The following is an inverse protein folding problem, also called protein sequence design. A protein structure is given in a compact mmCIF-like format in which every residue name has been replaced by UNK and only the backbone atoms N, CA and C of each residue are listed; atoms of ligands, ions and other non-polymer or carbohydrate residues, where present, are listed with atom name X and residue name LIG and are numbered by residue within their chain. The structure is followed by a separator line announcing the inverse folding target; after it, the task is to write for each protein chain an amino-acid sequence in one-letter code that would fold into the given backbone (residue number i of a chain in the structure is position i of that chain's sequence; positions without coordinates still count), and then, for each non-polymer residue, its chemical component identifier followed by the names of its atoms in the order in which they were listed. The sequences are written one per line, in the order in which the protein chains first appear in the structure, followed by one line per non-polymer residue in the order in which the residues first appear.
data_IF_527458566358
#
_entry.id   IF_527458566358
#
_cell.length_a   1.000
_cell.length_b   1.000
_cell.length_c   1.000
_cell.angle_alpha   90.00
_cell.angle_beta   90.00
_cell.angle_gamma   90.00
#
_symmetry.space_group_name_H-M   'P 1'
#
loop_
_entity.id
_entity.type
_entity.pdbx_description
1 polymer ?
#
# COMPACT_ATOMS: atom_id res chain seq x y z
N UNK A 1 51.24 -4.79 48.00
CA UNK A 1 50.05 -4.31 47.62
C UNK A 1 48.96 -5.37 48.77
N UNK A 2 48.21 -4.76 49.48
CA UNK A 2 46.88 -5.88 50.10
C UNK A 2 46.06 -6.62 48.95
N UNK A 3 45.86 -7.83 49.36
CA UNK A 3 45.23 -8.50 48.40
C UNK A 3 43.95 -8.30 48.24
N UNK A 4 43.28 -7.23 49.33
CA UNK A 4 42.12 -6.42 49.17
C UNK A 4 42.25 -6.17 47.80
N UNK A 5 42.80 -5.02 47.79
CA UNK A 5 43.06 -3.67 47.22
C UNK A 5 43.32 -4.09 45.48
N UNK A 6 44.02 -5.64 45.82
CA UNK A 6 43.90 -6.09 44.10
C UNK A 6 42.86 -6.27 43.40
N UNK A 7 42.08 -6.99 44.67
CA UNK A 7 40.10 -7.36 44.35
C UNK A 7 39.53 -6.72 43.69
N UNK A 8 39.67 -5.30 44.36
CA UNK A 8 39.09 -4.00 44.49
C UNK A 8 39.28 -3.66 42.77
N UNK A 9 40.54 -3.17 42.13
CA UNK A 9 40.73 -2.94 41.31
C UNK A 9 40.13 -3.73 40.17
N UNK A 10 40.43 -5.28 40.38
CA UNK A 10 39.69 -6.29 39.58
C UNK A 10 38.82 -6.02 39.13
N UNK A 11 37.37 -6.12 40.12
CA UNK A 11 36.40 -5.81 40.15
C UNK A 11 35.84 -4.28 39.33
N UNK A 12 36.62 -3.25 40.03
CA UNK A 12 36.47 -1.93 38.90
C UNK A 12 36.53 -1.80 37.65
N UNK A 13 37.83 -2.63 37.46
CA UNK A 13 38.08 -3.06 35.85
C UNK A 13 37.52 -3.90 35.19
N UNK A 14 36.60 -5.28 35.69
CA UNK A 14 34.84 -5.71 35.29
C UNK A 14 34.43 -4.62 34.81
N UNK A 15 33.39 -4.21 35.79
CA UNK A 15 33.00 -3.04 36.05
C UNK A 15 32.92 -2.20 35.16
N UNK A 16 34.39 -1.71 34.71
CA UNK A 16 34.48 -0.43 33.81
C UNK A 16 34.26 -1.29 32.23
N UNK A 17 34.68 -2.13 31.90
CA UNK A 17 34.47 -3.42 30.52
C UNK A 17 33.31 -3.34 30.75
N UNK A 18 32.76 -3.81 31.78
CA UNK A 18 31.00 -4.28 31.46
C UNK A 18 30.12 -3.20 30.92
N UNK A 19 30.25 -1.96 31.08
CA UNK A 19 30.12 -0.77 31.08
C UNK A 19 30.49 -0.07 29.35
N UNK A 20 31.65 -0.56 29.27
CA UNK A 20 32.27 -1.09 27.61
C UNK A 20 31.24 -1.57 26.69
N UNK A 21 31.38 -2.81 27.14
CA UNK A 21 30.58 -3.49 26.33
C UNK A 21 29.15 -3.56 26.84
N UNK A 22 28.11 -2.42 27.15
CA UNK A 22 27.04 -2.48 26.41
C UNK A 22 26.49 -3.03 25.02
N UNK A 23 25.76 -3.70 24.87
CA UNK A 23 25.37 -3.88 23.23
C UNK A 23 25.73 -2.74 23.01
N UNK A 24 26.33 -2.33 21.91
CA UNK A 24 25.80 -1.44 20.56
C UNK A 24 24.80 -2.53 20.17
N UNK A 25 23.41 -2.19 20.93
CA UNK A 25 22.15 -2.31 20.55
C UNK A 25 22.41 -2.19 19.12
N UNK A 26 22.57 -3.29 18.32
CA UNK A 26 22.97 -3.22 17.12
C UNK A 26 21.34 -2.98 16.33
N UNK A 27 21.56 -1.76 15.54
CA UNK A 27 20.32 -0.93 15.46
C UNK A 27 19.44 -1.87 14.57
N UNK A 28 18.30 -3.20 15.11
CA UNK A 28 17.38 -3.55 14.33
C UNK A 28 17.32 -3.02 12.84
N UNK A 29 18.13 -3.81 11.93
CA UNK A 29 17.94 -3.42 10.82
C UNK A 29 16.36 -3.11 10.45
N UNK A 30 16.22 -1.71 9.40
CA UNK A 30 14.75 -1.72 8.81
C UNK A 30 14.52 -2.84 8.39
N UNK A 31 13.22 -2.76 8.19
CA UNK A 31 12.68 -3.57 7.89
C UNK A 31 12.57 -3.67 5.92
N UNK A 32 13.04 -4.34 5.47
CA UNK A 32 12.73 -4.15 3.70
C UNK A 32 11.66 -3.95 3.51
N UNK A 33 11.70 -3.21 2.62
CA UNK A 33 10.55 -2.35 2.11
C UNK A 33 9.32 -3.48 0.52
N UNK A 34 9.90 -4.59 1.33
CA UNK A 34 9.28 -5.55 0.23
C UNK A 34 8.62 -6.45 0.85
N UNK A 35 9.13 -6.39 2.52
CA UNK A 35 8.26 -7.11 3.50
C UNK A 35 7.20 -6.11 3.91
N UNK A 36 6.69 -5.51 3.81
CA UNK A 36 5.48 -4.39 3.17
C UNK A 36 4.69 -5.60 2.58
N UNK A 37 4.79 -6.21 1.45
CA UNK A 37 3.81 -7.06 0.90
C UNK A 37 3.75 -8.11 1.31
N UNK A 38 4.13 -8.53 2.20
CA UNK A 38 4.07 -10.30 2.42
C UNK A 38 2.39 -10.54 2.62
N UNK A 39 2.24 -11.77 2.15
CA UNK A 39 0.89 -12.36 2.30
C UNK A 39 0.96 -13.76 2.61
N UNK A 40 0.55 -14.30 4.05
CA UNK A 40 0.84 -15.74 4.73
C UNK A 40 -0.74 -16.10 4.26
N UNK A 41 -1.56 -16.97 2.95
CA UNK A 41 -2.74 -17.44 2.96
C UNK A 41 -2.48 -18.38 4.41
N UNK A 42 -3.61 -18.40 4.96
CA UNK A 42 -4.55 -19.16 5.85
C UNK A 42 -4.25 -21.29 5.11
N UNK A 43 -4.13 -22.23 6.23
CA UNK A 43 -3.68 -23.81 5.46
C UNK A 43 -5.59 -23.83 4.81
N UNK A 44 -5.97 -23.31 4.71
CA UNK A 44 -7.10 -23.47 4.41
C UNK A 44 -7.87 -22.74 3.23
N UNK A 45 -7.07 -21.80 2.63
CA UNK A 45 -7.88 -21.28 1.80
C UNK A 45 -6.78 -22.38 0.53
N UNK A 46 -7.70 -22.10 -0.75
CA UNK A 46 -7.83 -22.91 -1.73
C UNK A 46 -6.42 -22.62 -2.33
N UNK A 47 -5.62 -23.27 -2.85
CA UNK A 47 -4.34 -22.77 -3.94
C UNK A 47 -3.17 -22.08 -3.02
N UNK A 48 -2.87 -22.18 -1.27
CA UNK A 48 -2.12 -21.34 -0.66
C UNK A 48 -0.60 -21.93 -0.49
N UNK A 49 -0.33 -22.67 -1.78
CA UNK A 49 1.23 -23.21 -1.96
C UNK A 49 1.44 -21.91 -3.31
N UNK A 50 0.52 -22.11 -4.19
CA UNK A 50 0.97 -21.44 -5.47
C UNK A 50 0.89 -19.82 -5.35
N UNK A 51 -0.14 -19.43 -3.89
CA UNK A 51 -0.50 -18.06 -3.23
C UNK A 51 1.18 -17.38 -2.61
N UNK A 52 1.69 -18.33 -2.17
CA UNK A 52 3.04 -18.35 -1.54
C UNK A 52 4.08 -18.59 -2.10
N UNK A 53 4.05 -19.18 -3.48
CA UNK A 53 5.10 -18.72 -4.25
C UNK A 53 4.40 -17.83 -4.98
N UNK A 54 3.75 -16.72 -5.69
CA UNK A 54 3.55 -15.90 -6.26
C UNK A 54 3.52 -14.75 -5.28
N UNK A 55 3.43 -15.06 -4.24
CA UNK A 55 3.69 -13.72 -3.61
C UNK A 55 5.13 -13.32 -3.34
N UNK A 56 5.83 -14.43 -3.36
CA UNK A 56 7.59 -14.56 -2.88
C UNK A 56 8.03 -14.02 -4.19
N UNK A 57 7.73 -14.27 -5.30
CA UNK A 57 8.42 -13.89 -6.35
C UNK A 57 8.14 -12.67 -6.87
N UNK A 58 6.81 -11.99 -6.36
CA UNK A 58 6.41 -10.82 -6.55
C UNK A 58 7.02 -9.65 -5.17
N UNK A 59 7.34 -10.40 -4.41
CA UNK A 59 8.78 -9.56 -3.02
C UNK A 59 9.80 -9.11 -3.79
N UNK A 60 10.09 -10.17 -4.31
CA UNK A 60 11.53 -10.49 -5.47
C UNK A 60 11.65 -9.23 -5.97
N UNK A 61 10.11 -9.28 -7.37
CA UNK A 61 9.90 -8.33 -8.08
C UNK A 61 10.21 -6.51 -7.79
N UNK A 62 9.59 -6.05 -6.47
CA UNK A 62 9.33 -5.13 -5.71
C UNK A 62 10.92 -5.13 -5.07
N UNK A 63 11.32 -5.83 -4.44
CA UNK A 63 12.80 -5.91 -3.88
C UNK A 63 13.84 -5.01 -5.17
N UNK A 64 13.76 -5.78 -6.00
CA UNK A 64 14.64 -5.26 -7.46
C UNK A 64 14.07 -3.61 -7.74
N UNK A 65 13.11 -3.15 -7.55
CA UNK A 65 12.44 -1.94 -7.99
C UNK A 65 12.82 -0.85 -6.84
N UNK A 66 12.84 -1.24 -5.49
CA UNK A 66 13.61 -0.50 -4.26
C UNK A 66 14.74 -0.36 -4.77
N UNK A 67 14.83 0.92 -4.31
CA UNK A 67 16.00 2.11 -4.38
C UNK A 67 16.72 2.19 -2.69
N UNK A 68 17.59 1.98 -1.94
CA UNK A 68 17.86 2.72 -0.58
C UNK A 68 18.65 3.98 -1.00
N UNK A 69 17.91 4.19 0.87
CA UNK A 69 18.39 5.91 0.99
C UNK A 69 18.66 5.89 1.95
N UNK A 70 19.75 7.81 2.09
CA UNK A 70 20.78 7.92 2.69
C UNK A 70 20.07 9.12 3.63
N UNK A 71 18.72 9.42 3.28
CA UNK A 71 18.15 10.86 3.97
C UNK A 71 17.80 10.60 5.17
N UNK A 72 18.38 11.65 5.65
CA UNK A 72 18.48 12.07 7.47
C UNK A 72 18.19 13.10 7.45
N UNK A 73 16.47 13.28 7.75
CA UNK A 73 15.85 14.36 8.63
C UNK A 73 16.01 14.68 10.13
N UNK A 74 16.29 15.85 10.74
CA UNK A 74 16.65 16.35 12.19
C UNK A 74 15.74 17.80 12.23
N UNK A 75 14.86 17.14 13.45
CA UNK A 75 14.52 18.91 13.80
C UNK A 75 14.77 18.81 15.30
N UNK A 76 14.97 19.62 16.34
CA UNK A 76 14.70 19.94 17.82
C UNK A 76 14.31 18.47 18.21
N UNK A 77 12.80 18.22 18.30
CA UNK A 77 12.80 16.44 18.89
C UNK A 77 12.84 15.51 18.32
N UNK A 78 13.28 15.05 16.88
CA UNK A 78 13.40 13.94 16.33
C UNK A 78 14.41 13.88 14.84
N UNK A 79 14.76 12.68 15.08
CA UNK A 79 15.59 12.50 14.09
C UNK A 79 15.16 11.33 12.99
N UNK A 80 14.99 11.58 11.59
CA UNK A 80 14.49 10.00 11.05
C UNK A 80 15.64 9.95 10.18
N UNK A 81 15.52 8.47 9.62
CA UNK A 81 16.19 7.59 8.42
C UNK A 81 15.77 7.16 8.02
N UNK A 82 16.06 7.80 7.05
CA UNK A 82 14.60 7.27 5.67
C UNK A 82 15.83 5.89 5.12
N UNK A 83 15.35 4.34 5.13
CA UNK A 83 15.71 3.33 4.47
C UNK A 83 15.84 3.24 3.32
N UNK A 84 14.82 3.00 2.66
CA UNK A 84 14.26 2.50 1.63
C UNK A 84 12.79 3.17 0.59
N UNK A 85 13.28 3.64 -0.90
CA UNK A 85 11.96 4.28 -1.24
C UNK A 85 11.62 3.45 -2.82
N UNK A 86 10.51 3.37 -2.99
CA UNK A 86 10.12 2.83 -4.00
C UNK A 86 8.68 4.09 -4.61
N UNK A 87 9.13 4.83 -6.16
CA UNK A 87 8.51 5.43 -6.50
C UNK A 87 7.81 4.79 -8.11
N UNK A 88 7.05 4.11 -8.49
CA UNK A 88 6.62 3.80 -9.87
C UNK A 88 5.06 3.95 -10.28
N UNK A 89 4.98 4.25 -11.03
CA UNK A 89 3.18 4.57 -11.75
C UNK A 89 2.34 4.74 -10.82
N UNK A 90 2.42 6.10 -10.36
CA UNK A 90 1.27 6.38 -9.01
C UNK A 90 1.42 5.76 -8.06
N UNK A 91 2.57 5.39 -7.22
CA UNK A 91 2.80 3.95 -6.16
C UNK A 91 3.37 5.01 -5.82
N UNK A 92 3.56 4.76 -4.45
CA UNK A 92 4.61 5.35 -3.60
C UNK A 92 4.53 4.53 -2.58
N UNK A 93 6.23 3.91 -1.98
CA UNK A 93 6.24 3.37 -0.75
C UNK A 93 7.70 3.75 -0.33
N UNK A 94 7.44 3.57 1.58
CA UNK A 94 9.04 4.42 1.85
C UNK A 94 8.82 3.70 3.49
N UNK A 95 10.11 3.21 3.58
CA UNK A 95 10.61 3.50 5.49
C UNK A 95 11.57 4.01 5.52
N UNK A 96 11.00 4.47 7.00
CA UNK A 96 12.47 5.14 7.94
C UNK A 96 12.23 4.82 9.64
N UNK A 97 13.26 4.85 9.96
CA UNK A 97 13.52 4.80 11.65
C UNK A 97 13.22 6.52 11.76
N UNK A 98 12.18 6.19 13.09
CA UNK A 98 12.44 7.58 13.82
C UNK A 98 13.18 7.39 15.32
N UNK A 99 13.70 8.55 15.75
CA UNK A 99 14.09 8.49 17.01
C UNK A 99 13.71 9.43 18.09
N UNK A 100 13.69 9.66 18.90
CA UNK A 100 13.43 10.42 19.89
C UNK A 100 14.38 11.49 20.39
N UNK A 101 15.13 12.63 20.40
CA UNK A 101 16.51 13.23 20.64
C UNK A 101 15.89 13.76 22.16
N UNK A 102 14.84 14.34 22.59
CA UNK A 102 14.42 14.32 23.23
C UNK A 102 14.98 13.70 25.17
N UNK A 103 15.15 14.47 26.46
CA UNK A 103 14.64 14.09 27.28
C UNK A 103 13.35 13.47 28.12
N UNK A 104 12.57 13.84 27.39
CA UNK A 104 10.79 13.10 27.60
C UNK A 104 10.23 12.75 26.80
N UNK A 105 9.22 11.45 27.03
CA UNK A 105 8.82 10.67 26.61
C UNK A 105 7.45 11.73 25.80
N UNK A 106 7.50 11.23 23.97
CA UNK A 106 6.51 12.04 23.20
C UNK A 106 5.75 11.41 22.67
N UNK A 107 4.69 12.01 22.14
CA UNK A 107 3.37 11.37 21.52
C UNK A 107 3.83 12.40 19.71
N UNK A 108 4.28 11.27 19.17
CA UNK A 108 3.90 11.73 17.65
C UNK A 108 2.82 11.68 16.79
N UNK A 109 1.87 12.90 16.73
CA UNK A 109 0.44 12.62 15.91
C UNK A 109 0.69 13.13 14.55
N UNK A 110 0.56 12.41 13.72
CA UNK A 110 0.46 12.72 12.06
C UNK A 110 -0.60 13.51 11.78
N UNK A 111 -0.74 14.32 11.11
CA UNK A 111 -1.24 15.09 10.20
C UNK A 111 -1.91 14.50 9.28
N UNK A 112 -0.61 15.12 7.80
CA UNK A 112 -1.04 15.19 6.57
C UNK A 112 -0.07 14.25 6.08
N UNK A 113 -0.29 13.44 4.96
CA UNK A 113 0.66 12.81 3.95
C UNK A 113 0.58 13.95 2.64
N UNK A 114 1.82 13.91 2.19
CA UNK A 114 1.68 15.17 0.73
C UNK A 114 2.88 13.88 -0.24
N UNK A 115 2.55 13.93 -1.33
CA UNK A 115 3.19 13.81 -2.61
C UNK A 115 3.58 14.97 -3.85
N UNK A 116 4.70 15.53 -4.04
CA UNK A 116 4.53 16.36 -4.72
C UNK A 116 5.32 15.59 -6.09
N UNK A 117 4.86 15.72 -7.78
CA UNK A 117 5.10 15.13 -8.52
C UNK A 117 4.98 15.88 -9.52
N UNK A 118 6.39 16.64 -10.52
CA UNK A 118 5.58 17.23 -11.77
C UNK A 118 5.37 19.09 -10.91
N UNK A 119 5.34 19.27 -9.43
CA UNK A 119 5.20 20.28 -9.24
C UNK A 119 3.59 20.30 -8.73
N UNK A 120 3.38 19.64 -8.58
CA UNK A 120 1.54 19.42 -8.14
C UNK A 120 1.37 18.49 -6.88
N UNK A 121 0.83 19.30 -5.80
CA UNK A 121 1.19 18.79 -4.33
C UNK A 121 -0.54 17.79 -4.44
N UNK A 122 -0.87 16.28 -3.62
CA UNK A 122 -1.67 15.87 -3.28
C UNK A 122 -1.36 14.92 -2.00
N UNK A 123 -2.76 15.06 -1.27
CA UNK A 123 -3.03 14.11 -0.19
C UNK A 123 -2.76 13.22 -0.47
N UNK A 124 -2.44 11.93 0.04
CA UNK A 124 -2.33 10.41 -0.15
C UNK A 124 -2.95 9.57 1.18
N UNK A 125 -3.76 9.02 0.58
CA UNK A 125 -4.62 8.04 1.76
C UNK A 125 -3.60 6.84 1.91
N UNK A 126 -2.74 6.35 2.98
CA UNK A 126 -2.31 5.29 2.77
C UNK A 126 -1.25 5.31 4.42
N UNK A 127 -1.28 3.93 4.72
CA UNK A 127 0.64 3.71 5.63
C UNK A 127 -0.05 2.43 6.69
N UNK A 128 0.30 1.80 6.44
CA UNK A 128 0.31 0.45 8.19
C UNK A 128 1.28 0.64 8.80
N UNK A 129 1.21 1.32 10.33
CA UNK A 129 2.26 1.02 11.45
C UNK A 129 2.13 2.84 11.87
N UNK A 130 2.20 3.43 10.98
CA UNK A 130 2.16 5.00 11.08
C UNK A 130 0.54 5.74 11.81
N UNK A 131 0.22 4.90 12.47
CA UNK A 131 -1.07 5.36 13.85
C UNK A 131 0.55 6.29 14.79
N UNK A 132 -0.42 6.56 15.47
CA UNK A 132 0.11 7.40 16.47
C UNK A 132 1.21 7.00 17.51
N UNK A 133 2.60 7.60 17.77
CA UNK A 133 3.73 7.00 17.90
C UNK A 133 3.75 7.55 19.56
N UNK A 134 4.21 6.94 20.36
CA UNK A 134 4.95 6.86 21.50
C UNK A 134 6.26 6.67 22.10
N UNK A 135 6.84 7.85 21.94
CA UNK A 135 8.38 6.96 21.82
C UNK A 135 8.98 8.01 23.60
N UNK A 136 9.89 6.85 24.13
CA UNK A 136 10.48 7.21 25.38
C UNK A 136 11.83 8.10 24.94
N UNK A 137 12.51 8.51 25.83
CA UNK A 137 13.43 9.50 25.92
C UNK A 137 14.66 8.56 24.47
N UNK A 138 15.17 8.88 24.15
CA UNK A 138 15.98 8.09 22.95
C UNK A 138 15.69 7.04 22.53
N UNK A 139 14.30 6.80 22.36
CA UNK A 139 14.42 5.45 21.77
C UNK A 139 13.94 5.65 20.43
N UNK A 140 13.93 4.66 19.66
CA UNK A 140 13.70 4.59 17.99
C UNK A 140 12.16 3.35 17.91
N UNK A 141 12.21 4.08 17.01
CA UNK A 141 10.75 2.91 16.27
C UNK A 141 11.48 2.69 14.31
N UNK A 142 10.36 1.65 14.01
CA UNK A 142 11.20 1.59 12.15
C UNK A 142 9.32 1.94 12.13
N UNK A 143 9.26 2.27 10.54
CA UNK A 143 8.02 2.79 10.55
C UNK A 143 7.86 2.90 8.52
N UNK A 144 6.64 2.79 8.43
CA UNK A 144 6.63 2.66 6.93
C UNK A 144 5.06 3.51 5.77
N UNK A 145 5.62 3.76 4.91
CA UNK A 145 4.36 4.17 4.22
C UNK A 145 4.35 3.11 2.80
N UNK A 146 3.50 3.28 2.69
CA UNK A 146 2.58 3.06 1.27
C UNK A 146 1.17 3.38 0.57
N UNK A 147 1.18 3.68 -0.62
CA UNK A 147 0.15 4.67 -0.93
C UNK A 147 -0.11 4.72 -2.37
N UNK A 148 -1.43 4.70 -2.88
CA UNK A 148 -1.89 5.59 -4.58
C UNK A 148 -1.90 6.37 -4.83
N UNK A 149 -1.26 7.28 -5.21
CA UNK A 149 -1.98 8.62 -5.87
C UNK A 149 -3.37 8.54 -6.57
N UNK A 150 -4.51 9.12 -6.11
CA UNK A 150 -5.57 9.07 -6.66
C UNK A 150 -5.66 9.26 -8.30
N UNK A 151 -4.45 10.39 -9.13
CA UNK A 151 -4.61 10.69 -10.16
C UNK A 151 -3.24 10.06 -11.01
N UNK A 152 -3.05 10.11 -12.23
CA UNK A 152 -1.63 9.98 -12.79
C UNK A 152 -0.87 11.07 -13.27
N UNK A 153 0.25 10.44 -12.82
CA UNK A 153 1.70 11.18 -12.85
C UNK A 153 2.88 10.89 -13.88
N UNK A 154 3.35 12.11 -14.77
CA UNK A 154 4.23 12.21 -15.53
C UNK A 154 5.75 11.92 -14.60
N UNK A 155 6.20 10.32 -14.92
CA UNK A 155 7.11 10.13 -14.32
C UNK A 155 7.95 11.59 -14.15
N UNK A 156 9.18 11.53 -12.73
CA UNK A 156 9.99 12.66 -12.90
C UNK A 156 10.38 12.90 -11.74
N UNK A 157 11.02 14.07 -10.89
CA UNK A 157 11.53 14.11 -9.80
C UNK A 157 10.06 14.62 -8.29
N UNK A 158 10.37 14.59 -7.42
CA UNK A 158 8.97 14.71 -6.67
C UNK A 158 9.89 14.87 -5.22
N UNK A 159 8.79 14.50 -4.19
CA UNK A 159 8.99 14.46 -2.92
C UNK A 159 7.43 14.18 -1.93
N UNK A 160 7.98 13.00 -1.05
CA UNK A 160 7.14 12.73 -0.34
C UNK A 160 7.51 13.70 0.91
N UNK A 161 6.19 14.21 1.46
CA UNK A 161 6.31 14.89 2.48
C UNK A 161 5.50 14.16 3.97
N UNK A 162 5.60 14.43 5.07
CA UNK A 162 4.74 13.97 6.10
C UNK A 162 4.91 15.16 7.21
N UNK A 163 3.68 15.66 7.57
CA UNK A 163 3.53 16.40 8.53
C UNK A 163 3.10 15.58 10.08
N UNK A 164 3.93 16.19 10.85
CA UNK A 164 3.77 16.13 12.78
C UNK A 164 3.40 16.87 13.62
N UNK A 165 3.05 16.57 14.68
CA UNK A 165 2.98 17.46 15.68
C UNK A 165 3.76 16.17 17.01
N UNK A 166 4.22 17.12 17.09
CA UNK A 166 5.00 16.30 18.79
C UNK A 166 4.67 16.84 19.78
N UNK A 167 4.32 16.31 20.82
CA UNK A 167 3.45 16.41 22.22
C UNK A 167 4.35 16.02 23.30
N UNK A 168 4.50 16.60 24.19
CA UNK A 168 5.16 15.44 25.62
C UNK A 168 3.95 15.03 26.48
N UNK A 169 4.13 13.80 26.58
CA UNK A 169 3.11 13.45 27.75
C UNK A 169 3.99 12.33 28.66
N UNK A 170 5.13 13.09 29.13
CA UNK A 170 5.85 12.52 29.94
C UNK A 170 4.63 12.49 31.24
N UNK A 171 3.93 13.00 31.75
CA UNK A 171 3.01 12.56 32.78
C UNK A 171 2.08 11.34 32.85
N UNK A 172 1.82 10.90 31.51
CA UNK A 172 0.71 10.38 31.05
C UNK A 172 1.04 9.34 30.68
N UNK A 173 1.99 8.93 30.21
CA UNK A 173 3.01 8.16 29.23
C UNK A 173 2.59 6.83 29.24
N UNK A 174 2.78 5.79 30.44
CA UNK A 174 2.01 4.26 30.31
C UNK A 174 0.57 4.49 29.88
N UNK A 175 -0.15 5.61 30.21
CA UNK A 175 -1.48 5.12 29.98
C UNK A 175 -1.70 5.58 28.16
N UNK A 176 -1.42 6.42 27.83
CA UNK A 176 -1.29 6.68 26.50
C UNK A 176 -0.56 5.37 25.48
N UNK A 177 0.12 4.48 26.19
CA UNK A 177 1.14 4.15 25.22
C UNK A 177 0.57 2.58 25.34
N UNK A 178 -0.65 2.37 26.61
CA UNK A 178 -1.43 1.43 26.36
C UNK A 178 -2.16 1.66 25.81
N UNK A 179 -3.06 2.70 25.59
CA UNK A 179 -4.06 3.31 25.17
C UNK A 179 -3.93 2.95 23.30
N UNK A 180 -2.57 3.46 22.73
CA UNK A 180 -2.02 3.58 21.36
C UNK A 180 -1.78 1.88 21.18
N UNK A 181 -1.20 1.00 22.36
CA UNK A 181 -1.15 -0.53 21.90
C UNK A 181 -2.67 -1.22 21.54
N UNK A 182 -3.60 -0.64 21.85
CA UNK A 182 -4.72 -1.28 22.39
C UNK A 182 -5.75 -0.74 20.92
N UNK A 183 -5.04 0.10 19.79
CA UNK A 183 -5.72 0.69 19.25
C UNK A 183 -6.64 1.69 18.98
N UNK A 184 -6.53 2.25 20.77
CA UNK A 184 -7.63 3.24 21.03
C UNK A 184 -6.66 4.71 20.20
N UNK A 185 -7.65 5.92 20.10
CA UNK A 185 -7.42 7.15 19.90
C UNK A 185 -7.29 7.62 20.74
N UNK A 186 -5.98 9.10 21.03
CA UNK A 186 -5.36 9.60 21.40
C UNK A 186 -5.63 11.24 21.25
N UNK A 187 -5.72 12.25 21.75
CA UNK A 187 -6.24 13.53 21.18
C UNK A 187 -5.27 14.46 22.04
N UNK A 188 -4.20 14.50 22.30
CA UNK A 188 -3.37 15.15 22.61
C UNK A 188 -3.28 16.74 23.34
N UNK A 189 -4.24 17.33 22.07
CA UNK A 189 -4.27 18.56 22.42
C UNK A 189 -5.76 18.85 23.40
N UNK A 190 -6.90 18.02 23.51
CA UNK A 190 -7.80 18.00 24.47
C UNK A 190 -7.37 17.49 25.81
N UNK A 191 -6.53 16.90 25.76
CA UNK A 191 -5.77 16.00 26.68
C UNK A 191 -4.96 17.62 27.81
N UNK A 192 -4.51 18.10 26.98
CA UNK A 192 -3.75 19.37 27.62
C UNK A 192 -1.88 19.15 27.44
N UNK A 193 -2.06 18.24 26.70
CA UNK A 193 -0.62 17.66 26.84
C UNK A 193 0.32 19.28 25.64
N UNK A 194 1.82 19.62 26.54
CA UNK A 194 1.98 20.53 25.91
C UNK A 194 2.76 19.99 24.18
N UNK A 195 2.65 20.82 23.20
CA UNK A 195 2.86 20.91 21.89
C UNK A 195 4.55 21.00 22.01
N UNK A 196 5.23 20.63 21.74
CA UNK A 196 6.92 21.08 21.34
C UNK A 196 7.24 21.45 20.37
N UNK A 197 6.48 20.74 18.89
CA UNK A 197 7.15 21.34 17.54
C UNK A 197 6.37 20.30 17.05
N UNK A 198 6.41 21.67 15.91
CA UNK A 198 5.43 20.96 13.96
C UNK A 198 6.69 20.79 13.58
N UNK A 199 6.73 19.61 12.84
CA UNK A 199 7.63 18.52 12.36
C UNK A 199 7.35 18.75 10.96
N UNK A 200 8.40 18.30 9.86
CA UNK A 200 7.85 17.70 8.57
C UNK A 200 9.28 16.86 8.18
N UNK A 201 8.52 15.89 7.52
CA UNK A 201 9.48 14.92 7.01
C UNK A 201 9.49 15.06 5.63
N UNK A 202 10.87 15.58 4.61
CA UNK A 202 10.39 15.68 3.40
C UNK A 202 11.66 14.81 3.22
N UNK A 203 11.03 14.14 1.95
CA UNK A 203 12.11 13.03 1.01
C UNK A 203 12.10 12.93 -0.40
N UNK A 204 13.21 13.58 -0.81
CA UNK A 204 13.18 13.83 -2.54
C UNK A 204 13.32 12.15 -2.98
N UNK A 205 12.17 12.30 -3.86
CA UNK A 205 11.91 10.63 -4.48
C UNK A 205 11.76 10.65 -6.30
N UNK A 206 12.33 10.06 -6.56
CA UNK A 206 12.35 10.27 -8.23
C UNK A 206 10.88 9.65 -8.80
N UNK A 207 9.91 9.29 -8.98
CA UNK A 207 9.10 8.39 -9.94
C UNK A 207 9.52 8.04 -11.41
N UNK A 208 9.91 6.91 -11.36
CA UNK A 208 10.29 6.34 -12.45
C UNK A 208 8.86 5.74 -13.35
N UNK A 209 8.87 5.48 -14.77
CA UNK A 209 8.00 4.96 -15.59
C UNK A 209 8.73 2.90 -15.30
N UNK A 210 7.38 2.81 -14.83
CA UNK A 210 7.19 1.24 -14.74
C UNK A 210 7.22 0.27 -16.23
N UNK A 211 7.53 -0.68 -15.98
CA UNK A 211 7.36 -1.73 -16.82
C UNK A 211 5.65 -2.08 -16.87
N UNK A 212 5.12 -1.61 -18.15
CA UNK A 212 3.62 -2.17 -17.97
C UNK A 212 3.55 -3.20 -19.52
N UNK A 213 2.81 -4.17 -19.08
CA UNK A 213 2.54 -5.71 -19.68
C UNK A 213 0.91 -5.36 -20.64
N UNK A 214 0.56 -5.30 -21.55
CA UNK A 214 -0.46 -5.84 -21.90
C UNK A 214 -1.43 -6.79 -21.97
N UNK A 215 -2.07 -6.61 -22.32
CA UNK A 215 -3.43 -8.17 -22.69
C UNK A 215 -3.91 -8.02 -23.91
N UNK A 216 -3.64 -6.78 -24.46
CA UNK A 216 -4.41 -6.06 -25.66
C UNK A 216 -3.05 -6.91 -26.61
N UNK A 217 -3.50 -7.23 -27.94
CA UNK A 217 -2.21 -7.26 -29.00
C UNK A 217 -1.86 -6.33 -29.55
N UNK A 218 -1.06 -5.23 -29.96
CA UNK A 218 -0.74 -3.83 -30.35
C UNK A 218 -1.82 -2.61 -30.00
N UNK A 219 -2.43 -2.96 -28.78
CA UNK A 219 -3.72 -2.19 -28.34
C UNK A 219 -4.67 -2.19 -29.35
N UNK A 220 -4.92 -3.93 -29.31
CA UNK A 220 -6.34 -3.46 -30.03
C UNK A 220 -6.94 -4.05 -29.30
N UNK A 221 -8.34 -4.07 -28.85
CA UNK A 221 -9.30 -3.75 -28.41
C UNK A 221 -9.61 -5.78 -28.63
N UNK A 222 -9.82 -6.25 -27.65
CA UNK A 222 -10.52 -7.78 -27.48
C UNK A 222 -11.88 -7.70 -27.66
N UNK A 223 -12.80 -8.67 -28.36
CA UNK A 223 -14.12 -8.61 -28.21
C UNK A 223 -14.10 -10.83 -28.06
N UNK A 224 -15.60 -10.58 -27.48
CA UNK A 224 -15.98 -12.20 -26.78
C UNK A 224 -17.44 -12.09 -27.24
N UNK A 225 -17.98 -12.37 -27.85
CA UNK A 225 -19.80 -13.11 -27.84
C UNK A 225 -20.11 -13.79 -26.54
N UNK A 226 -20.88 -13.25 -25.38
CA UNK A 226 -21.24 -13.68 -23.96
C UNK A 226 -22.69 -13.88 -24.54
N UNK A 227 -23.25 -14.38 -23.23
CA UNK A 227 -24.94 -14.51 -23.67
C UNK A 227 -26.00 -13.38 -23.50
N UNK A 228 -26.35 -12.94 -24.66
CA UNK A 228 -26.53 -11.73 -24.75
C UNK A 228 -26.35 -10.50 -24.52
N UNK A 229 -24.85 -10.30 -24.90
CA UNK A 229 -23.95 -9.19 -25.38
C UNK A 229 -22.81 -9.13 -25.76
N UNK A 230 -21.62 -8.18 -26.25
CA UNK A 230 -20.81 -8.42 -27.16
C UNK A 230 -19.61 -7.61 -25.56
N UNK A 231 -19.22 -8.62 -25.03
CA UNK A 231 -17.89 -8.24 -24.39
C UNK A 231 -16.66 -7.24 -25.38
N UNK A 232 -16.27 -6.33 -25.02
CA UNK A 232 -14.99 -5.68 -25.33
C UNK A 232 -14.06 -5.10 -24.23
N UNK A 233 -12.74 -5.87 -24.30
CA UNK A 233 -12.11 -4.67 -23.41
C UNK A 233 -11.03 -4.28 -24.52
N UNK A 234 -11.13 -2.90 -23.67
CA UNK A 234 -10.44 -1.54 -24.62
C UNK A 234 -9.31 -1.28 -23.36
N UNK A 235 -8.88 -1.74 -22.36
CA UNK A 235 -7.77 -1.92 -21.98
C UNK A 235 -7.54 -2.63 -20.85
N UNK A 236 -6.36 -3.64 -20.76
CA UNK A 236 -6.17 -4.56 -20.01
C UNK A 236 -4.55 -4.31 -19.37
N UNK A 237 -3.90 -3.23 -19.02
CA UNK A 237 -2.90 -3.29 -18.32
C UNK A 237 -2.47 -3.93 -17.49
N UNK A 238 -1.29 -4.64 -17.20
CA UNK A 238 -0.47 -4.84 -15.73
C UNK A 238 0.98 -4.16 -15.43
N UNK A 239 1.08 -3.00 -14.50
CA UNK A 239 1.93 -2.63 -14.72
C UNK A 239 2.76 -3.35 -13.35
N UNK A 240 4.20 -2.97 -12.30
CA UNK A 240 5.13 -3.39 -11.76
C UNK A 240 4.11 -3.43 -9.67
N UNK A 241 3.25 -2.67 -10.53
CA UNK A 241 2.36 -2.40 -8.70
C UNK A 241 1.34 -2.32 -8.46
N UNK A 242 0.59 -1.79 -9.91
CA UNK A 242 -0.92 -2.41 -10.46
C UNK A 242 -1.33 -2.74 -11.45
N UNK A 243 -2.88 -3.13 -11.94
CA UNK A 243 -3.16 -3.43 -13.06
C UNK A 243 -4.67 -2.13 -13.44
N UNK A 244 -4.67 -1.75 -14.56
CA UNK A 244 -6.03 -1.56 -15.52
C UNK A 244 -6.68 -1.85 -16.01
N UNK A 245 -8.23 -2.12 -16.41
CA UNK A 245 -8.57 -2.80 -16.89
C UNK A 245 -10.02 -1.58 -17.53
N UNK A 246 -10.33 -1.67 -18.43
CA UNK A 246 -11.48 -1.11 -19.22
C UNK A 246 -12.51 -1.67 -20.48
N UNK A 247 -13.37 -2.04 -20.23
CA UNK A 247 -14.68 -2.83 -20.82
C UNK A 247 -15.98 -2.29 -20.40
N UNK A 248 -16.43 -3.09 -22.22
CA UNK A 248 -17.72 -2.72 -22.67
C UNK A 248 -18.53 -3.57 -22.21
N UNK A 249 -19.87 -3.64 -21.92
CA UNK A 249 -20.75 -4.59 -22.30
C UNK A 249 -21.57 -4.33 -23.33
N UNK A 250 -21.59 -4.58 -24.59
CA UNK A 250 -22.40 -4.00 -25.73
C UNK A 250 -23.24 -4.58 -26.27
N UNK A 251 -24.79 -3.80 -26.08
CA UNK A 251 -25.92 -4.40 -26.68
C UNK A 251 -26.74 -3.38 -27.91
N UNK A 252 -27.01 -4.63 -28.64
CA UNK A 252 -28.12 -3.81 -30.34
C UNK A 252 -28.60 -2.87 -30.05
N UNK A 253 -29.35 -2.61 -28.68
CA UNK A 253 -30.12 -1.24 -28.76
C UNK A 253 -30.01 -0.79 -27.44
N UNK A 254 -30.40 0.30 -27.13
CA UNK A 254 -30.57 1.06 -25.82
C UNK A 254 -31.42 0.53 -24.92
N UNK A 255 -32.83 -0.08 -25.53
CA UNK A 255 -33.56 -1.35 -24.25
C UNK A 255 -32.82 -2.32 -24.24
N UNK A 256 -32.19 -3.25 -25.19
CA UNK A 256 -31.39 -4.04 -24.76
C UNK A 256 -30.35 -3.98 -23.38
N UNK A 257 -30.14 -2.96 -24.05
CA UNK A 257 -28.56 -2.20 -22.52
C UNK A 257 -29.23 -2.06 -20.99
N UNK A 258 -30.80 -1.14 -20.91
CA UNK A 258 -31.00 -0.81 -20.11
C UNK A 258 -31.86 -2.20 -19.74
N UNK A 259 -31.94 -3.06 -20.31
CA UNK A 259 -32.72 -4.50 -19.59
C UNK A 259 -31.95 -5.27 -18.42
N UNK A 260 -30.40 -4.98 -18.99
CA UNK A 260 -29.20 -5.16 -18.30
C UNK A 260 -28.52 -4.44 -17.58
N UNK A 261 -29.16 -3.49 -16.71
CA UNK A 261 -28.19 -2.50 -16.38
C UNK A 261 -27.24 -3.10 -15.13
N UNK A 262 -25.90 -3.03 -14.44
CA UNK A 262 -25.11 -2.93 -13.56
C UNK A 262 -25.79 -2.47 -12.30
N UNK A 263 -27.00 -1.68 -12.26
CA UNK A 263 -27.78 -1.36 -10.62
C UNK A 263 -29.20 -1.92 -11.18
N UNK A 264 -29.70 -2.77 -10.06
CA UNK A 264 -30.86 -3.27 -10.01
C UNK A 264 -30.94 -3.26 -8.30
N UNK A 265 -32.39 -3.32 -8.32
CA UNK A 265 -32.98 -3.52 -6.84
C UNK A 265 -32.81 -4.39 -6.21
N UNK A 266 -32.55 -5.64 -7.08
CA UNK A 266 -32.41 -7.00 -6.41
C UNK A 266 -31.44 -7.68 -7.64
N UNK A 267 -31.35 -7.41 -8.30
CA UNK A 267 -30.10 -8.23 -9.22
C UNK A 267 -28.97 -6.76 -9.73
N UNK A 268 -27.45 -7.06 -9.59
CA UNK A 268 -26.66 -6.54 -10.77
C UNK A 268 -25.88 -7.39 -11.13
N UNK A 269 -24.75 -7.06 -12.20
CA UNK A 269 -23.98 -8.04 -12.33
C UNK A 269 -22.34 -7.17 -12.20
N UNK A 270 -21.34 -7.99 -12.20
CA UNK A 270 -20.09 -7.27 -11.99
C UNK A 270 -18.76 -8.41 -12.62
N UNK A 271 -17.42 -8.15 -12.71
CA UNK A 271 -16.72 -8.41 -13.17
C UNK A 271 -15.46 -8.94 -11.85
N UNK A 272 -15.75 -10.01 -11.53
CA UNK A 272 -14.11 -10.75 -10.53
C UNK A 272 -12.47 -11.23 -11.70
N UNK A 273 -11.97 -10.59 -10.91
CA UNK A 273 -10.88 -10.65 -11.59
C UNK A 273 -10.18 -11.84 -10.65
N UNK A 274 -9.35 -12.86 -11.25
CA UNK A 274 -8.88 -14.16 -11.08
C UNK A 274 -7.36 -14.33 -11.28
N UNK A 275 -6.90 -15.25 -10.37
CA UNK A 275 -5.63 -15.39 -11.27
C UNK A 275 -5.87 -16.28 -11.89
N UNK A 276 -5.18 -17.14 -13.35
CA UNK A 276 -5.48 -18.45 -13.77
C UNK A 276 -4.94 -19.04 -13.40
N UNK A 277 -3.88 -18.99 -12.39
CA UNK A 277 -3.44 -20.31 -11.43
C UNK A 277 -3.75 -20.47 -10.49
N UNK A 278 -4.84 -19.82 -10.31
CA UNK A 278 -5.30 -20.00 -8.65
C UNK A 278 -5.28 -19.50 -7.51
N UNK A 279 -3.81 -18.76 -7.66
CA UNK A 279 -3.23 -18.04 -6.52
C UNK A 279 -3.89 -16.44 -6.28
N UNK A 280 -4.06 -16.34 -4.93
CA UNK A 280 -4.74 -15.02 -4.39
C UNK A 280 -3.20 -13.35 -5.42
N UNK A 281 -4.42 -12.88 -5.59
CA UNK A 281 -3.69 -11.99 -6.69
C UNK A 281 -4.23 -10.93 -6.12
N UNK A 282 -5.56 -10.22 -5.72
CA UNK A 282 -5.84 -8.88 -5.75
C UNK A 282 -6.66 -8.98 -4.10
N UNK A 283 -5.83 -7.63 -3.36
CA UNK A 283 -6.40 -7.69 -1.98
C UNK A 283 -7.55 -6.57 -2.07
N UNK A 284 -7.80 -5.40 -3.29
CA UNK A 284 -8.55 -4.32 -3.59
C UNK A 284 -8.62 -3.95 -4.33
N UNK A 285 -9.46 -3.90 -5.66
CA UNK A 285 -10.02 -3.09 -6.11
C UNK A 285 -11.05 -2.06 -6.87
N UNK A 286 -10.67 -0.78 -7.22
CA UNK A 286 -11.40 0.58 -7.16
C UNK A 286 -12.02 0.63 -8.84
N UNK A 287 -13.50 0.91 -8.92
CA UNK A 287 -13.78 0.86 -9.87
C UNK A 287 -15.07 1.78 -10.63
N UNK A 288 -15.32 2.32 -11.70
CA UNK A 288 -16.61 2.91 -11.30
C UNK A 288 -17.70 2.20 -11.92
N UNK A 289 -19.07 2.61 -11.16
CA UNK A 289 -19.81 2.25 -11.79
C UNK A 289 -20.82 2.57 -12.64
N UNK A 290 -21.04 2.52 -13.98
CA UNK A 290 -21.54 3.62 -14.94
C UNK A 290 -23.09 3.82 -14.77
N UNK A 291 -23.45 4.88 -14.69
CA UNK A 291 -24.82 5.85 -14.42
C UNK A 291 -25.55 5.82 -15.85
N UNK A 292 -24.87 5.35 -17.25
CA UNK A 292 -25.88 4.82 -17.74
C UNK A 292 -25.20 4.45 -19.20
N UNK A 293 -25.55 3.37 -20.23
CA UNK A 293 -25.40 2.88 -21.29
C UNK A 293 -25.17 4.03 -22.25
N UNK A 294 -23.93 4.07 -22.86
CA UNK A 294 -23.65 5.24 -24.16
C UNK A 294 -23.51 4.52 -25.36
N UNK A 295 -24.11 5.61 -26.30
CA UNK A 295 -24.14 5.46 -28.09
C UNK A 295 -22.95 4.72 -28.14
N UNK A 296 -22.64 3.75 -28.84
CA UNK A 296 -21.31 3.33 -29.85
C UNK A 296 -21.22 4.32 -30.95
N UNK A 297 -20.38 4.54 -31.71
CA UNK A 297 -20.01 5.13 -33.34
C UNK A 297 -20.46 4.37 -34.06
N UNK A 298 -20.90 2.70 -33.77
CA UNK A 298 -21.38 1.76 -35.36
C UNK A 298 -23.07 1.92 -34.53
N UNK A 299 -23.49 2.50 -33.67
CA UNK A 299 -25.00 2.68 -33.50
C UNK A 299 -25.58 1.33 -32.36
N UNK A 300 -24.40 1.07 -31.64
CA UNK A 300 -24.51 0.09 -30.80
C UNK A 300 -24.99 0.77 -29.21
N UNK A 301 -24.80 0.13 -28.40
CA UNK A 301 -25.10 0.78 -27.34
C UNK A 301 -24.11 -0.07 -25.80
N UNK A 302 -23.18 0.84 -25.19
CA UNK A 302 -22.34 0.33 -24.27
C UNK A 302 -22.52 0.54 -22.44
N UNK A 303 -22.44 -0.45 -21.65
CA UNK A 303 -22.18 0.17 -20.14
C UNK A 303 -20.60 -0.03 -20.27
N UNK A 304 -20.19 1.23 -19.79
CA UNK A 304 -18.29 1.06 -19.84
C UNK A 304 -18.01 1.32 -18.31
N UNK A 305 -17.20 0.38 -17.96
CA UNK A 305 -16.38 -0.13 -16.67
C UNK A 305 -15.16 0.21 -16.89
N UNK A 306 -15.15 0.75 -15.92
CA UNK A 306 -12.95 0.47 -15.58
C UNK A 306 -13.01 0.22 -14.42
N UNK A 307 -11.63 -0.70 -14.22
CA UNK A 307 -10.84 -0.47 -12.40
C UNK A 307 -9.95 -0.61 -12.52
N UNK A 308 -9.37 0.05 -11.37
CA UNK A 308 -7.82 0.26 -11.14
C UNK A 308 -7.67 -0.74 -9.63
N UNK A 309 -6.45 -1.72 -10.14
CA UNK A 309 -6.13 -2.56 -9.15
C UNK A 309 -4.74 -2.23 -8.26
N UNK A 310 -4.37 -1.60 -6.74
CA UNK A 310 -3.38 -1.02 -6.71
C UNK A 310 -3.08 -1.77 -5.03
N UNK A 311 -3.58 -2.78 -4.67
CA UNK A 311 -3.12 -3.93 -3.77
C UNK A 311 -2.94 -5.26 -3.92
N UNK A 312 -1.94 -5.29 -4.93
CA UNK A 312 -1.39 -6.80 -5.78
C UNK A 312 -0.86 -7.49 -4.48
N UNK A 313 -1.18 -8.92 -4.20
CA UNK A 313 -0.33 -9.73 -3.64
C UNK A 313 0.35 -10.39 -4.33
N UNK A 314 0.63 -10.52 -5.62
CA UNK A 314 1.19 -11.03 -6.84
C UNK A 314 1.31 -10.54 -8.12
N UNK A 315 1.62 -11.27 -9.13
CA UNK A 315 1.29 -10.63 -10.30
C UNK A 315 1.12 -12.03 -11.35
N UNK A 316 -0.11 -12.00 -11.79
CA UNK A 316 -0.48 -13.36 -12.50
C UNK A 316 -0.09 -13.22 -13.90
N UNK A 317 0.64 -14.02 -14.86
CA UNK A 317 0.81 -13.99 -16.00
C UNK A 317 -0.86 -13.78 -16.86
N UNK A 318 -1.45 -14.48 -16.29
CA UNK A 318 -3.04 -14.68 -17.34
C UNK A 318 -3.65 -14.06 -15.96
N UNK A 319 -4.99 -13.59 -16.59
CA UNK A 319 -6.10 -12.99 -15.65
C UNK A 319 -7.60 -13.94 -16.20
N UNK A 320 -8.30 -14.32 -15.44
CA UNK A 320 -9.58 -15.05 -15.60
C UNK A 320 -10.32 -13.36 -15.04
N UNK A 321 -11.38 -12.84 -16.37
CA UNK A 321 -12.40 -11.59 -15.95
C UNK A 321 -13.55 -12.60 -15.98
N UNK A 322 -14.17 -12.74 -15.11
CA UNK A 322 -15.39 -13.65 -14.47
C UNK A 322 -16.68 -12.88 -14.23
N UNK A 323 -17.74 -13.11 -15.39
CA UNK A 323 -18.85 -12.33 -15.56
C UNK A 323 -19.81 -12.68 -14.11
N UNK A 324 -19.89 -11.89 -13.09
CA UNK A 324 -21.08 -12.63 -12.47
C UNK A 324 -22.04 -11.82 -12.17
N UNK A 325 -22.97 -12.49 -12.18
CA UNK A 325 -24.69 -11.74 -12.05
C UNK A 325 -25.29 -12.54 -10.07
N UNK A 326 -25.08 -11.46 -9.28
CA UNK A 326 -26.11 -11.40 -8.14
C UNK A 326 -27.74 -11.49 -8.79
N UNK A 327 -28.63 -12.29 -8.15
CA UNK A 327 -29.75 -12.57 -8.53
C UNK A 327 -30.57 -12.11 -6.75
N UNK A 328 -30.86 -11.65 -6.35
CA UNK A 328 -32.05 -11.45 -5.08
C UNK A 328 -31.02 -12.20 -3.52
N UNK A 329 -31.13 -13.35 -3.18
CA UNK A 329 -29.99 -14.27 -2.36
C UNK A 329 -29.05 -14.57 -2.67
N UNK A 330 -27.98 -14.31 -3.64
CA UNK A 330 -26.20 -14.47 -4.17
C UNK A 330 -26.39 -14.71 -5.16
N UNK A 331 -24.93 -14.95 -5.67
CA UNK A 331 -24.32 -14.47 -6.82
C UNK A 331 -25.12 -16.30 -7.68
N UNK A 332 -25.34 -16.14 -8.71
CA UNK A 332 -25.82 -16.84 -9.76
C UNK A 332 -24.02 -17.65 -10.88
N UNK A 333 -23.75 -18.89 -9.93
CA UNK A 333 -22.55 -18.99 -10.46
C UNK A 333 -22.62 -20.26 -11.72
N UNK A 334 -24.01 -20.65 -12.18
CA UNK A 334 -24.37 -21.43 -13.05
C UNK A 334 -24.60 -20.10 -14.40
N UNK A 335 -24.52 -18.79 -14.61
CA UNK A 335 -24.24 -17.99 -15.16
C UNK A 335 -23.18 -17.13 -15.51
N UNK A 336 -21.72 -17.85 -15.01
CA UNK A 336 -20.66 -17.22 -14.89
C UNK A 336 -19.77 -17.67 -16.36
N UNK A 337 -19.19 -16.31 -17.06
CA UNK A 337 -18.91 -16.58 -18.46
C UNK A 337 -17.70 -16.50 -18.04
N UNK A 338 -16.47 -16.78 -18.66
CA UNK A 338 -14.78 -16.65 -18.24
C UNK A 338 -14.26 -16.06 -19.02
N UNK A 339 -13.60 -14.92 -19.51
CA UNK A 339 -12.31 -14.57 -20.66
C UNK A 339 -11.00 -14.80 -19.93
N UNK A 340 -10.49 -15.14 -20.60
CA UNK A 340 -8.70 -15.11 -20.10
C UNK A 340 -8.03 -14.00 -20.82
N UNK A 341 -7.39 -13.18 -20.08
CA UNK A 341 -6.34 -12.07 -20.72
C UNK A 341 -5.44 -12.57 -20.63
N UNK A 342 -4.21 -12.90 -21.26
CA UNK A 342 -2.86 -13.10 -20.95
C UNK A 342 -1.94 -11.40 -21.59
N UNK A 343 -1.29 -11.33 -20.29
CA UNK A 343 -0.26 -10.47 -19.96
C UNK A 343 1.27 -10.61 -20.79
N UNK A 344 1.67 -10.33 -22.19
CA UNK A 344 2.59 -10.14 -22.63
C UNK A 344 3.96 -9.62 -22.44
#
# INVERSE_FOLDING_TARGET
MNRTMKILLSLTLLFAMALSALPVHAEEALMPLADQFIYEPDESEENAEATRAANAAYREKIASLVQDSDVVCTSETLRFEVGQVLAVEDFTALTWRVSNLTDKTVFIATSEFFATFSGIEYDVCGGLHWGNLVLAPGASADARFHGVLWSHFEPGEGAFSLEMKVYDISQEAEEVAALVDGGGEFYPGESGCPLLEDVRLAVPVTMEAGEVRSALPDGQPLEWEMDGYVLRVTQADMSDVGAQFALERIYESKDAALADSPVGDDSFWSYELLSADGAKWVSTAFGNIPEEPVELEDGRWAWQYSTRVYYMVSQPDAVILRAKRYEGNGYDESANEDVTLNFA
#
